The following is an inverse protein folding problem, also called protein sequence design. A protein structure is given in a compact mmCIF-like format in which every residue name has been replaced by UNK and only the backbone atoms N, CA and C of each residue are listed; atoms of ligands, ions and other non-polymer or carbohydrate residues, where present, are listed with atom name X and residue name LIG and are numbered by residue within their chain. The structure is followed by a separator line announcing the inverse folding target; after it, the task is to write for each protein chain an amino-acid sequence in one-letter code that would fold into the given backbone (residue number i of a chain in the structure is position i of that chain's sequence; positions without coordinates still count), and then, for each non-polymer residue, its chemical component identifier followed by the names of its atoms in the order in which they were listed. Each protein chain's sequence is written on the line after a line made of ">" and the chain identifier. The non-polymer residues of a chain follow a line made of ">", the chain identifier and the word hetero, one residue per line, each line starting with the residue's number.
data_IF_287162351311
#
_entry.id   IF_287162351311
#
_cell.length_a   1.000
_cell.length_b   1.000
_cell.length_c   1.000
_cell.angle_alpha   90.00
_cell.angle_beta   90.00
_cell.angle_gamma   90.00
#
_symmetry.space_group_name_H-M   'P 1'
#
loop_
_entity.id
_entity.type
_entity.pdbx_description
1 polymer ?
#
# COMPACT_ATOMS: atom_id res chain seq x y z
N UNK A 1 -12.16 12.63 -19.61
CA UNK A 1 -12.88 11.48 -19.82
C UNK A 1 -13.15 10.95 -21.09
N UNK A 2 -12.10 10.18 -21.67
CA UNK A 2 -12.26 9.65 -22.81
C UNK A 2 -12.77 8.44 -22.66
N UNK A 3 -13.00 7.61 -23.97
CA UNK A 3 -14.36 6.11 -23.57
C UNK A 3 -12.98 4.94 -23.04
N UNK A 4 -11.70 5.25 -23.17
CA UNK A 4 -10.38 4.78 -22.52
C UNK A 4 -10.68 4.59 -20.89
N UNK A 5 -11.13 5.75 -20.67
CA UNK A 5 -10.83 5.92 -18.82
C UNK A 5 -12.07 5.65 -18.24
N UNK A 6 -13.40 5.83 -19.13
CA UNK A 6 -14.64 5.07 -18.90
C UNK A 6 -14.79 3.39 -18.23
N UNK A 7 -13.64 2.93 -18.94
CA UNK A 7 -13.26 1.43 -19.08
C UNK A 7 -12.61 0.59 -18.14
N UNK A 8 -11.67 1.52 -17.66
CA UNK A 8 -10.77 1.11 -16.54
C UNK A 8 -11.28 1.71 -15.49
N UNK A 9 -12.38 2.74 -15.20
CA UNK A 9 -13.20 3.01 -14.16
C UNK A 9 -13.84 1.63 -13.41
N UNK A 10 -14.99 1.18 -14.70
CA UNK A 10 -15.74 0.47 -14.88
C UNK A 10 -15.24 -1.24 -14.21
N UNK A 11 -13.84 -1.44 -14.89
CA UNK A 11 -12.91 -2.42 -14.70
C UNK A 11 -12.51 -2.83 -12.97
N UNK A 12 -11.89 -1.45 -12.23
CA UNK A 12 -11.82 -0.96 -11.32
C UNK A 12 -12.69 -1.31 -9.67
N UNK A 13 -13.75 -0.68 -10.44
CA UNK A 13 -15.09 -1.08 -9.68
C UNK A 13 -16.05 -2.61 -9.76
N UNK A 14 -15.69 -3.30 -10.98
CA UNK A 14 -15.49 -4.42 -10.89
C UNK A 14 -14.81 -5.12 -9.95
N UNK A 15 -13.56 -5.03 -9.95
CA UNK A 15 -12.25 -5.42 -9.28
C UNK A 15 -12.58 -5.41 -7.68
N UNK A 16 -12.99 -4.31 -7.09
CA UNK A 16 -13.17 -3.96 -5.77
C UNK A 16 -13.50 -4.91 -4.87
N UNK A 17 -14.68 -5.48 -4.90
CA UNK A 17 -15.10 -6.88 -4.29
C UNK A 17 -13.72 -8.10 -3.70
N UNK A 18 -12.77 -8.05 -4.73
CA UNK A 18 -11.38 -8.73 -4.57
C UNK A 18 -10.69 -8.36 -3.78
N UNK A 19 -10.38 -7.32 -3.16
CA UNK A 19 -9.88 -6.63 -2.04
C UNK A 19 -10.94 -7.17 -0.63
N UNK A 20 -10.75 -8.27 -0.28
CA UNK A 20 -11.55 -8.94 0.84
C UNK A 20 -10.87 -8.84 2.05
N UNK A 21 -9.44 -8.38 2.28
CA UNK A 21 -8.47 -8.11 3.43
C UNK A 21 -8.68 -6.62 4.01
N UNK A 22 -9.18 -5.85 3.29
CA UNK A 22 -9.40 -4.62 3.79
C UNK A 22 -10.96 -4.28 4.01
N UNK A 23 -11.58 -3.91 5.11
CA UNK A 23 -13.12 -3.34 4.52
C UNK A 23 -13.43 -1.61 4.18
N UNK A 24 -13.91 -1.41 3.62
CA UNK A 24 -14.76 -0.22 3.18
C UNK A 24 -14.25 1.41 4.13
N UNK A 25 -14.32 0.60 5.24
CA UNK A 25 -14.60 1.54 6.55
C UNK A 25 -12.69 1.39 6.77
N UNK A 26 -11.99 0.91 7.08
CA UNK A 26 -10.46 0.51 6.73
C UNK A 26 -10.14 1.94 5.34
N UNK A 27 -10.83 2.03 4.56
CA UNK A 27 -10.53 2.82 3.73
C UNK A 27 -10.76 4.75 2.99
N UNK A 28 -11.44 4.55 4.72
CA UNK A 28 -12.06 5.88 5.02
C UNK A 28 -13.59 5.88 4.85
N UNK A 29 -14.07 4.98 4.70
CA UNK A 29 -15.97 5.06 4.34
C UNK A 29 -16.66 5.47 5.70
N UNK A 30 -17.29 6.28 5.97
CA UNK A 30 -17.86 6.79 7.37
C UNK A 30 -18.60 5.79 7.65
N UNK A 31 -18.90 5.03 8.26
CA UNK A 31 -19.81 4.08 8.94
C UNK A 31 -21.45 4.93 8.99
N UNK A 32 -22.62 4.06 8.49
CA UNK A 32 -23.72 4.05 8.11
C UNK A 32 -24.48 3.49 8.91
N UNK A 33 -25.67 4.18 9.34
CA UNK A 33 -26.69 3.38 10.28
C UNK A 33 -27.18 2.00 9.15
N UNK A 34 -27.38 2.04 8.37
CA UNK A 34 -28.10 1.34 7.11
C UNK A 34 -26.98 -0.02 6.98
N UNK A 35 -25.83 0.46 7.28
CA UNK A 35 -24.54 -0.64 7.17
C UNK A 35 -24.54 -1.46 8.57
N UNK A 36 -25.20 -1.25 9.31
CA UNK A 36 -24.94 -1.35 10.50
C UNK A 36 -26.27 -2.67 11.42
N UNK A 37 -25.31 -3.98 11.66
CA UNK A 37 -26.43 -4.50 12.57
C UNK A 37 -27.02 -3.46 13.68
N UNK A 38 -27.92 -4.62 14.52
CA UNK A 38 -28.66 -3.73 15.08
C UNK A 38 -27.93 -4.07 16.89
N UNK A 39 -26.87 -5.03 16.89
CA UNK A 39 -25.93 -4.69 18.17
C UNK A 39 -24.89 -3.42 17.79
N UNK A 40 -24.17 -3.44 16.60
CA UNK A 40 -23.59 -2.37 15.99
C UNK A 40 -24.15 -1.09 16.53
N UNK A 41 -25.36 -0.56 16.19
CA UNK A 41 -25.98 0.59 16.72
C UNK A 41 -26.41 0.71 17.92
N UNK A 42 -26.59 -0.31 18.76
CA UNK A 42 -26.46 0.25 20.73
C UNK A 42 -25.03 0.84 20.73
N UNK A 43 -24.15 0.66 20.13
CA UNK A 43 -22.72 1.28 20.52
C UNK A 43 -22.78 3.11 20.01
N UNK A 44 -23.50 3.17 19.80
CA UNK A 44 -23.82 4.71 19.29
C UNK A 44 -25.20 5.11 20.06
N UNK A 45 -25.12 6.80 20.55
CA UNK A 45 -25.78 7.07 21.00
C UNK A 45 -27.04 7.70 20.06
N UNK A 46 -27.96 7.95 20.22
CA UNK A 46 -29.50 8.40 19.35
C UNK A 46 -29.38 9.45 18.54
N UNK A 47 -28.45 10.23 19.41
CA UNK A 47 -27.75 11.67 18.33
C UNK A 47 -27.01 11.27 17.59
N UNK A 48 -26.19 10.37 17.83
CA UNK A 48 -24.92 10.39 17.26
C UNK A 48 -25.26 9.32 15.45
N UNK A 49 -26.45 8.43 15.75
CA UNK A 49 -27.14 7.39 14.60
C UNK A 49 -27.79 8.51 13.85
N UNK A 50 -28.48 9.83 14.53
CA UNK A 50 -29.53 10.85 13.86
C UNK A 50 -28.57 11.55 12.93
N UNK A 51 -27.28 11.77 13.13
CA UNK A 51 -26.71 12.43 12.58
C UNK A 51 -25.75 11.76 11.15
N UNK A 52 -25.35 10.61 11.58
CA UNK A 52 -24.83 9.93 10.40
C UNK A 52 -26.14 9.22 9.53
N UNK A 53 -27.27 9.46 9.86
CA UNK A 53 -28.47 9.18 9.49
C UNK A 53 -28.87 10.30 8.49
N UNK A 54 -28.16 11.56 8.62
CA UNK A 54 -28.81 13.09 7.70
C UNK A 54 -27.85 12.87 7.15
N UNK A 55 -26.74 12.29 6.80
CA UNK A 55 -26.05 12.89 5.17
C UNK A 55 -27.07 11.98 4.17
N UNK A 56 -27.03 13.20 3.43
CA UNK A 56 -27.62 13.16 2.23
C UNK A 56 -27.66 11.69 1.13
N UNK A 57 -28.39 11.09 0.75
CA UNK A 57 -28.40 9.65 -0.15
C UNK A 57 -27.27 9.81 -1.16
N UNK A 58 -27.44 10.73 -1.90
CA UNK A 58 -26.83 11.03 -3.16
C UNK A 58 -24.75 11.32 -2.66
N UNK A 59 -24.85 11.88 -1.73
CA UNK A 59 -23.42 12.04 -0.99
C UNK A 59 -22.64 10.32 -0.45
N UNK A 60 -23.55 9.78 0.09
CA UNK A 60 -23.48 8.52 0.62
C UNK A 60 -22.72 7.49 -0.29
N UNK A 61 -23.83 7.63 -1.49
CA UNK A 61 -23.45 6.91 -2.91
C UNK A 61 -22.07 7.11 -3.65
N UNK A 62 -21.83 8.62 -3.44
CA UNK A 62 -20.74 8.98 -3.43
C UNK A 62 -19.55 8.62 -3.11
N UNK A 63 -19.71 8.87 -1.86
CA UNK A 63 -18.87 8.20 -0.86
C UNK A 63 -18.41 6.52 -0.82
N UNK A 64 -19.28 5.66 -0.91
CA UNK A 64 -19.44 4.04 -1.35
C UNK A 64 -18.76 4.16 -2.89
N UNK A 65 -19.09 4.59 -3.69
CA UNK A 65 -18.59 4.70 -5.06
C UNK A 65 -16.78 4.82 -4.88
N UNK A 66 -16.64 5.84 -4.39
CA UNK A 66 -14.93 6.18 -3.99
C UNK A 66 -14.43 5.17 -3.70
N UNK A 67 -14.61 4.72 -2.54
CA UNK A 67 -14.18 3.87 -1.81
C UNK A 67 -13.92 2.60 -2.16
N UNK A 68 -15.03 1.96 -3.25
CA UNK A 68 -14.75 0.95 -4.17
C UNK A 68 -13.85 1.14 -4.96
N UNK A 69 -13.89 2.43 -5.86
CA UNK A 69 -13.12 2.96 -6.40
C UNK A 69 -11.62 2.39 -6.14
N UNK A 70 -11.35 3.18 -4.50
CA UNK A 70 -10.20 2.97 -4.15
C UNK A 70 -9.62 1.71 -3.99
N UNK A 71 -10.37 0.86 -3.40
CA UNK A 71 -10.70 -0.46 -3.40
C UNK A 71 -10.19 -1.31 -4.69
N UNK A 72 -10.56 -1.31 -5.36
CA UNK A 72 -10.39 -1.75 -6.96
C UNK A 72 -8.76 -1.31 -7.23
N UNK A 73 -8.59 0.29 -6.92
CA UNK A 73 -7.15 0.89 -7.68
C UNK A 73 -6.20 -0.03 -6.76
N UNK A 74 -6.04 -0.46 -5.39
CA UNK A 74 -5.57 -1.03 -4.72
C UNK A 74 -5.09 -2.46 -4.88
N UNK A 75 -6.29 -3.30 -5.55
CA UNK A 75 -6.36 -4.26 -6.19
C UNK A 75 -5.11 -4.51 -7.30
N UNK A 76 -5.83 -3.37 -8.26
CA UNK A 76 -5.07 -3.63 -9.82
C UNK A 76 -3.51 -3.10 -9.42
N UNK A 77 -3.09 -2.04 -8.32
CA UNK A 77 -1.63 -1.62 -8.36
C UNK A 77 -0.93 -2.83 -7.58
N UNK A 78 -1.46 -3.63 -7.38
CA UNK A 78 -1.00 -5.02 -6.53
C UNK A 78 -0.26 -5.77 -7.41
N UNK A 79 -1.10 -5.72 -8.50
CA UNK A 79 -0.99 -6.82 -9.86
C UNK A 79 0.40 -5.96 -10.60
N UNK A 80 0.44 -4.93 -10.98
CA UNK A 80 1.57 -3.93 -11.28
C UNK A 80 2.53 -4.01 -10.77
N UNK A 81 2.84 -3.65 -9.59
CA UNK A 81 4.19 -4.08 -8.66
C UNK A 81 4.35 -4.81 -8.86
N UNK A 82 3.91 -6.27 -8.78
CA UNK A 82 4.94 -7.28 -8.56
C UNK A 82 5.13 -7.37 -10.09
N UNK A 83 4.83 -7.02 -11.29
CA UNK A 83 4.96 -7.15 -12.46
C UNK A 83 6.13 -6.07 -12.75
N UNK A 84 6.24 -5.26 -12.26
CA UNK A 84 7.32 -3.98 -12.57
C UNK A 84 8.76 -4.22 -11.68
N UNK A 85 8.14 -5.04 -10.04
CA UNK A 85 9.33 -5.48 -9.64
C UNK A 85 10.03 -7.06 -10.53
N UNK A 86 9.49 -7.52 -10.65
CA UNK A 86 9.56 -9.01 -11.90
C UNK A 86 10.72 -7.96 -13.36
N UNK A 87 9.87 -6.83 -13.77
CA UNK A 87 11.03 -6.23 -14.94
C UNK A 87 12.46 -5.62 -14.19
N UNK A 88 12.54 -5.05 -13.08
CA UNK A 88 13.25 -4.81 -12.18
C UNK A 88 14.48 -5.57 -12.08
N UNK A 89 13.92 -6.96 -11.56
CA UNK A 89 15.13 -8.08 -11.34
C UNK A 89 15.70 -8.35 -12.90
N UNK A 90 14.97 -8.46 -13.72
CA UNK A 90 15.21 -9.25 -15.35
C UNK A 90 16.54 -7.67 -15.65
N UNK A 91 16.25 -6.88 -14.97
CA UNK A 91 17.04 -5.56 -16.10
C UNK A 91 18.53 -5.59 -15.01
N UNK A 92 18.31 -5.79 -13.58
CA UNK A 92 19.66 -6.01 -12.64
C UNK A 92 20.26 -6.94 -12.83
N UNK A 93 19.50 -8.27 -13.27
CA UNK A 93 20.04 -9.73 -13.27
C UNK A 93 20.78 -9.64 -14.90
N UNK A 94 20.43 -8.48 -15.82
CA UNK A 94 21.82 -8.63 -17.42
C UNK A 94 22.62 -8.09 -16.96
N UNK A 95 22.77 -7.25 -15.67
CA UNK A 95 24.04 -6.42 -15.36
C UNK A 95 25.24 -7.17 -14.67
N UNK A 96 26.42 -6.67 -15.40
CA UNK A 96 27.83 -7.44 -14.85
C UNK A 96 28.05 -7.23 -13.04
N UNK A 97 27.72 -5.69 -13.13
CA UNK A 97 27.53 -5.08 -11.44
C UNK A 97 26.39 -3.57 -11.86
N UNK A 98 25.67 -3.71 -10.83
CA UNK A 98 25.15 -2.59 -10.26
C UNK A 98 24.86 -1.70 -9.65
N UNK A 99 24.86 -0.66 -10.10
CA UNK A 99 25.21 1.00 -9.94
C UNK A 99 23.95 1.93 -9.65
N UNK A 100 24.28 2.84 -8.71
CA UNK A 100 23.00 3.72 -8.36
C UNK A 100 22.25 4.22 -9.49
N UNK A 101 22.79 4.88 -10.22
CA UNK A 101 22.56 5.03 -11.87
C UNK A 101 21.31 4.13 -12.05
N UNK A 102 21.99 2.52 -12.13
CA UNK A 102 20.85 1.73 -12.69
C UNK A 102 19.75 1.44 -11.70
N UNK A 103 19.77 1.59 -10.85
CA UNK A 103 18.74 1.75 -10.06
C UNK A 103 17.38 2.98 -9.96
N UNK A 104 17.60 3.78 -10.52
CA UNK A 104 17.10 4.73 -10.56
C UNK A 104 16.44 5.07 -11.77
N UNK A 105 16.68 4.23 -13.00
CA UNK A 105 16.08 3.70 -14.24
C UNK A 105 15.59 2.38 -14.00
N UNK A 106 15.29 1.79 -12.62
CA UNK A 106 13.91 0.71 -11.94
C UNK A 106 12.85 1.31 -12.22
N UNK A 107 11.59 0.46 -12.29
CA UNK A 107 10.52 1.16 -12.19
C UNK A 107 10.19 1.54 -10.61
N UNK A 108 10.04 0.16 -9.56
CA UNK A 108 9.49 0.29 -8.42
C UNK A 108 10.81 0.56 -7.13
N UNK A 109 12.40 -0.35 -7.85
CA UNK A 109 13.29 0.30 -6.70
C UNK A 109 14.30 1.72 -6.48
N UNK A 110 13.95 2.65 -7.82
CA UNK A 110 14.19 3.81 -7.64
C UNK A 110 12.81 4.91 -6.64
N UNK A 111 12.12 4.02 -5.89
CA UNK A 111 11.07 5.18 -5.02
C UNK A 111 11.39 4.65 -3.30
N UNK A 112 12.20 3.38 -3.45
CA UNK A 112 13.16 3.17 -2.16
C UNK A 112 14.04 3.76 -1.67
N UNK A 113 14.12 3.93 -0.45
CA UNK A 113 15.54 5.24 0.10
C UNK A 113 16.96 4.92 -0.65
N UNK A 114 16.81 6.27 -1.41
CA UNK A 114 17.80 6.57 -2.44
C UNK A 114 19.04 6.11 -1.95
N UNK A 115 19.41 6.38 -0.66
CA UNK A 115 20.68 6.00 0.20
C UNK A 115 21.15 4.95 0.12
N UNK A 116 20.28 3.98 0.13
CA UNK A 116 20.72 2.28 0.42
C UNK A 116 20.69 1.99 -0.72
N UNK A 117 20.62 2.83 -2.14
CA UNK A 117 20.74 2.52 -3.62
C UNK A 117 21.49 1.40 -4.24
N UNK A 118 22.93 1.56 -3.49
CA UNK A 118 23.97 0.26 -3.75
C UNK A 118 23.59 -0.63 -3.26
N UNK A 119 23.06 -0.93 -2.44
CA UNK A 119 22.60 -2.38 -2.09
C UNK A 119 21.46 -3.14 -2.42
N UNK A 120 20.90 -2.64 -3.72
CA UNK A 120 19.77 -3.64 -4.23
C UNK A 120 20.35 -3.73 -5.25
N UNK A 121 20.37 -5.01 -5.28
CA UNK A 121 21.06 -5.88 -6.09
C UNK A 121 20.22 -6.71 -6.74
N UNK A 122 20.04 -7.68 -7.42
CA UNK A 122 19.04 -8.87 -8.01
C UNK A 122 18.44 -10.04 -6.46
N UNK A 123 19.29 -10.03 -5.84
CA UNK A 123 19.32 -11.10 -4.45
C UNK A 123 18.02 -9.92 -3.76
N UNK A 124 18.64 -8.83 -3.13
CA UNK A 124 17.76 -7.82 -2.73
C UNK A 124 16.30 -7.82 -3.74
N UNK A 125 16.21 -7.56 -4.71
CA UNK A 125 15.16 -8.01 -5.44
C UNK A 125 14.32 -8.98 -5.05
N UNK A 126 14.73 -10.35 -5.10
CA UNK A 126 14.59 -11.36 -5.45
C UNK A 126 13.24 -11.28 -4.21
N UNK A 127 14.34 -11.32 -2.63
CA UNK A 127 13.52 -11.31 -1.66
C UNK A 127 12.56 -10.01 -1.39
N UNK A 128 11.97 -8.87 -1.78
CA UNK A 128 11.66 -7.73 -1.88
C UNK A 128 10.42 -8.16 -2.96
N UNK A 129 10.60 -8.87 -3.74
CA UNK A 129 9.33 -9.56 -4.85
C UNK A 129 8.26 -10.41 -3.14
N UNK A 130 9.53 -11.50 -2.79
CA UNK A 130 8.66 -12.25 -2.39
C UNK A 130 8.07 -11.72 -1.13
N UNK A 131 8.00 -10.12 -0.63
CA UNK A 131 7.72 -9.53 0.67
C UNK A 131 6.63 -8.97 0.09
N UNK A 132 6.35 -8.23 -0.87
CA UNK A 132 6.10 -7.78 -1.55
C UNK A 132 4.01 -8.24 -2.08
N UNK A 133 4.85 -9.71 -2.51
CA UNK A 133 3.83 -10.95 -2.85
C UNK A 133 2.98 -10.63 -1.91
N UNK A 134 3.64 -11.18 -0.58
CA UNK A 134 3.16 -11.72 0.49
C UNK A 134 2.08 -10.46 1.29
N UNK A 135 2.83 -9.59 1.17
CA UNK A 135 1.79 -8.01 1.67
C UNK A 135 0.34 -7.77 0.27
N UNK A 136 0.59 -7.97 -0.59
CA UNK A 136 -0.51 -8.03 -1.47
C UNK A 136 -1.41 -9.08 -1.38
N UNK A 137 -0.86 -10.41 -0.79
CA UNK A 137 -1.24 -11.35 -0.73
C UNK A 137 -2.49 -10.78 0.92
N UNK A 138 -1.87 -10.22 1.54
CA UNK A 138 -2.79 -10.14 2.83
C UNK A 138 -3.86 -9.00 2.47
N UNK A 139 -3.69 -8.15 1.85
CA UNK A 139 -5.27 -7.18 1.00
C UNK A 139 -6.11 -8.44 0.49
N UNK A 140 -6.18 -9.55 -0.32
CA UNK A 140 -7.09 -10.39 -0.70
C UNK A 140 -7.58 -11.33 0.55
N UNK A 141 -6.76 -11.83 1.83
CA UNK A 141 -7.04 -12.55 2.75
C UNK A 141 -7.62 -12.11 3.92
N UNK A 142 -6.98 -11.04 4.35
CA UNK A 142 -7.37 -10.24 5.74
C UNK A 142 -6.19 -9.64 5.88
N UNK A 143 -5.88 -8.42 6.29
CA UNK A 143 -5.07 -7.27 6.07
C UNK A 143 -4.15 -7.42 7.76
N UNK A 144 -3.12 -7.74 7.51
CA UNK A 144 -1.84 -7.77 8.28
C UNK A 144 -1.09 -6.69 8.36
N UNK A 145 -0.96 -5.97 9.94
CA UNK A 145 0.09 -4.54 9.72
C UNK A 145 1.44 -5.23 9.34
N UNK A 146 2.37 -4.34 8.73
CA UNK A 146 3.77 -5.23 8.06
C UNK A 146 4.42 -5.81 9.48
N UNK A 147 4.74 -6.58 9.61
CA UNK A 147 6.10 -7.23 9.95
C UNK A 147 7.43 -7.13 10.40
N UNK A 148 7.74 -6.24 9.12
CA UNK A 148 9.36 -6.07 8.93
C UNK A 148 9.63 -4.80 7.86
N UNK A 149 10.18 -4.02 7.61
CA UNK A 149 10.23 -2.75 7.26
C UNK A 149 10.30 -2.92 5.87
N UNK A 150 11.15 -4.16 5.01
CA UNK A 150 10.58 -4.01 3.69
C UNK A 150 9.43 -4.69 3.36
N UNK A 151 8.12 -5.23 4.22
CA UNK A 151 6.80 -4.94 4.13
C UNK A 151 6.04 -3.85 4.27
N UNK A 152 6.64 -2.34 5.04
CA UNK A 152 6.07 -1.68 5.01
C UNK A 152 6.70 -0.44 3.56
N UNK A 153 8.36 -0.93 3.28
CA UNK A 153 8.37 -0.43 2.09
C UNK A 153 7.67 -1.15 0.75
N UNK A 154 6.80 -2.09 1.06
CA UNK A 154 6.38 -2.45 0.03
C UNK A 154 4.66 -1.70 0.11
N UNK A 155 4.36 -1.65 1.06
CA UNK A 155 3.37 -0.81 1.23
C UNK A 155 3.01 0.41 0.50
N UNK A 156 4.17 1.40 1.07
CA UNK A 156 4.59 2.83 0.23
C UNK A 156 4.72 2.37 -1.31
N UNK A 157 5.61 1.36 -1.84
CA UNK A 157 5.45 1.40 -3.20
C UNK A 157 4.29 0.77 -4.09
N UNK A 158 3.31 0.04 -3.36
CA UNK A 158 1.99 -0.35 -3.68
C UNK A 158 1.49 1.65 -3.30
N UNK A 159 0.86 2.51 -2.66
CA UNK A 159 0.69 3.12 -2.85
C UNK A 159 1.02 4.14 -3.62
N UNK A 160 2.55 4.81 -3.82
CA UNK A 160 2.84 5.18 -5.31
C UNK A 160 2.47 4.55 -6.07
N UNK A 161 2.82 3.18 -6.52
CA UNK A 161 1.77 2.44 -7.99
C UNK A 161 0.53 3.21 -8.10
N UNK A 162 -0.45 2.79 -6.77
CA UNK A 162 -2.10 3.74 -6.77
C UNK A 162 -2.18 4.67 -7.05
N UNK A 163 -1.09 5.47 -6.14
CA UNK A 163 -0.94 7.33 -7.13
C UNK A 163 -1.08 7.45 -8.36
N UNK A 164 0.13 7.17 -8.71
CA UNK A 164 0.73 6.81 -10.62
C UNK A 164 -0.77 6.83 -11.44
N UNK A 165 -1.19 4.98 -10.73
CA UNK A 165 -2.36 4.79 -11.61
C UNK A 165 -3.23 5.54 -11.77
N UNK A 166 -4.20 6.67 -10.84
CA UNK A 166 -4.81 7.80 -10.36
C UNK A 166 -4.56 8.80 -11.25
N UNK A 167 -3.41 9.01 -11.47
CA UNK A 167 -3.39 10.58 -12.17
C UNK A 167 -3.33 10.01 -13.43
N UNK A 168 -3.07 8.85 -13.92
CA UNK A 168 -2.90 8.50 -15.06
C UNK A 168 -4.23 8.69 -16.16
N UNK A 169 -5.34 7.94 -15.27
CA UNK A 169 -6.64 7.60 -15.64
C UNK A 169 -7.71 8.82 -15.02
N UNK A 170 -6.86 9.67 -14.17
CA UNK A 170 -8.15 11.23 -13.47
C UNK A 170 -8.89 10.43 -12.86
N UNK A 171 -8.38 9.62 -11.75
CA UNK A 171 -10.10 8.70 -11.22
C UNK A 171 -10.29 9.56 -9.98
N UNK A 172 -11.76 9.38 -10.06
CA UNK A 172 -12.57 10.67 -8.97
C UNK A 172 -12.19 9.48 -7.55
N UNK A 173 -11.22 9.99 -6.87
CA UNK A 173 -11.13 9.74 -5.38
C UNK A 173 -11.14 10.44 -4.41
N UNK A 174 -11.21 10.55 -2.88
CA UNK A 174 -10.99 11.62 -2.34
C UNK A 174 -9.94 12.22 -2.30
N UNK A 175 -9.82 13.61 -1.85
CA UNK A 175 -8.58 14.52 -2.70
C UNK A 175 -7.60 13.57 -1.29
N UNK A 176 -7.39 13.47 -0.43
CA UNK A 176 -6.55 13.26 0.83
C UNK A 176 -6.82 11.57 1.24
N UNK A 177 -6.87 10.35 0.02
CA UNK A 177 -7.36 9.06 0.20
C UNK A 177 -5.98 8.81 -0.09
N UNK A 178 -4.67 8.87 -0.40
CA UNK A 178 -3.83 8.25 0.10
C UNK A 178 -3.55 8.54 1.64
N UNK A 179 -3.21 9.77 2.51
CA UNK A 179 -2.96 9.91 3.69
C UNK A 179 -3.73 8.72 4.33
N UNK A 180 -5.28 9.17 4.03
CA UNK A 180 -6.06 8.35 4.65
C UNK A 180 -5.63 6.53 4.81
N UNK A 181 -5.04 6.31 3.76
CA UNK A 181 -4.56 4.82 3.81
C UNK A 181 -3.33 4.96 4.47
N UNK A 182 -2.63 5.53 4.31
CA UNK A 182 -1.34 5.30 4.77
C UNK A 182 -1.35 5.78 6.59
N UNK A 183 -2.56 6.27 6.70
CA UNK A 183 -2.60 6.34 8.66
C UNK A 183 -3.22 4.72 8.79
N UNK A 184 -3.84 3.69 7.77
CA UNK A 184 -4.19 2.76 8.47
C UNK A 184 -3.31 2.12 8.18
N UNK A 185 -2.55 1.52 6.82
CA UNK A 185 -1.46 0.56 6.51
C UNK A 185 -0.11 0.86 7.55
N UNK A 186 0.35 1.90 7.79
CA UNK A 186 1.42 2.44 8.12
C UNK A 186 1.04 3.30 9.32
N UNK A 187 0.20 3.22 10.63
CA UNK A 187 -0.09 3.81 11.87
C UNK A 187 1.26 3.77 12.72
N UNK A 188 1.87 2.55 12.91
CA UNK A 188 2.90 2.84 13.55
C UNK A 188 4.78 2.20 12.79
N UNK A 189 5.01 2.83 11.30
CA UNK A 189 5.40 2.38 10.34
C UNK A 189 7.05 3.23 10.76
N UNK A 190 8.28 2.59 10.96
CA UNK A 190 8.71 3.38 10.85
C UNK A 190 10.48 3.68 9.72
N UNK A 191 9.52 2.87 8.74
CA UNK A 191 10.02 3.41 7.58
C UNK A 191 10.17 4.41 7.09
N UNK A 192 9.12 5.39 7.82
CA UNK A 192 9.76 7.02 7.29
C UNK A 192 10.87 7.84 7.43
N UNK A 193 11.07 7.31 8.49
CA UNK A 193 12.76 7.74 9.17
C UNK A 193 13.52 7.62 8.05
N UNK A 194 13.38 6.44 7.24
CA UNK A 194 14.19 6.19 6.29
C UNK A 194 14.26 6.98 4.71
N UNK A 195 13.27 7.77 4.23
CA UNK A 195 13.22 8.89 3.90
C UNK A 195 13.76 10.26 4.05
N UNK A 196 14.36 10.33 5.10
CA UNK A 196 15.01 11.34 6.53
C UNK A 196 15.87 11.79 5.13
N UNK A 197 16.23 13.08 5.16
CA UNK A 197 17.72 14.24 4.71
C UNK A 197 18.73 13.99 5.85
N UNK A 198 18.33 13.52 7.06
CA UNK A 198 19.15 13.88 8.11
C UNK A 198 19.74 12.51 8.50
N UNK A 199 21.12 12.33 8.01
CA UNK A 199 22.13 11.60 8.43
C UNK A 199 21.84 11.28 9.93
N UNK A 200 21.88 12.05 10.74
CA UNK A 200 21.93 11.82 12.08
C UNK A 200 20.69 11.18 12.84
N UNK A 201 19.64 11.02 12.37
CA UNK A 201 18.60 9.63 12.61
C UNK A 201 18.63 8.81 12.05
N UNK A 202 19.14 8.13 11.18
CA UNK A 202 19.59 7.05 10.80
C UNK A 202 20.81 6.72 11.55
N UNK A 203 21.50 7.07 11.60
CA UNK A 203 22.66 6.82 12.78
C UNK A 203 22.24 6.52 13.87
N UNK A 204 21.36 7.40 14.58
CA UNK A 204 21.09 7.26 15.82
C UNK A 204 20.40 5.97 16.59
N UNK A 205 19.45 5.42 15.01
CA UNK A 205 18.51 4.57 15.28
C UNK A 205 19.18 3.37 14.18
N UNK A 206 20.38 3.00 14.08
CA UNK A 206 20.96 2.24 12.88
C UNK A 206 21.33 0.58 13.11
N UNK A 207 20.83 0.43 14.59
CA UNK A 207 20.34 -0.79 15.05
C UNK A 207 19.08 -1.59 14.56
N UNK A 208 18.17 -0.65 13.98
CA UNK A 208 16.76 -0.78 14.02
C UNK A 208 16.30 -0.51 12.53
N UNK A 209 16.82 0.40 11.71
CA UNK A 209 16.49 1.10 10.47
C UNK A 209 17.59 0.53 9.42
N UNK A 210 18.74 0.01 10.20
CA UNK A 210 20.09 -0.69 8.91
C UNK A 210 19.40 -1.36 8.13
N UNK A 211 20.24 -1.62 7.06
CA UNK A 211 19.93 -2.20 5.60
C UNK A 211 19.93 -4.12 6.04
N UNK A 212 20.40 -4.52 6.58
CA UNK A 212 20.43 -5.77 7.24
C UNK A 212 19.37 -5.72 8.09
N UNK A 213 18.59 -4.77 8.87
CA UNK A 213 17.26 -5.24 9.61
C UNK A 213 15.89 -5.42 8.73
N UNK A 214 16.24 -5.08 7.02
CA UNK A 214 14.95 -4.71 6.54
C UNK A 214 13.43 -6.27 6.02
N UNK A 215 14.97 -7.28 6.69
CA UNK A 215 14.15 -8.49 6.03
C UNK A 215 13.79 -9.35 7.92
N UNK A 216 14.13 -8.62 8.85
CA UNK A 216 13.86 -9.28 10.02
C UNK A 216 12.63 -9.01 10.71
N UNK A 217 11.89 -9.55 10.86
CA UNK A 217 10.67 -9.70 11.75
C UNK A 217 10.92 -8.74 13.35
N UNK A 218 10.08 -7.43 13.02
CA UNK A 218 9.66 -6.07 14.28
C UNK A 218 9.90 -7.65 15.71
N UNK A 219 8.74 -8.07 15.97
CA UNK A 219 8.90 -8.86 17.22
C UNK A 219 8.71 -10.35 16.83
N UNK A 220 8.72 -11.07 17.91
CA UNK A 220 8.55 -12.43 18.43
C UNK A 220 7.12 -12.70 17.61
N UNK A 221 6.76 -13.29 16.45
CA UNK A 221 5.38 -14.01 16.08
C UNK A 221 5.33 -13.32 14.40
N UNK A 222 5.85 -12.41 14.19
CA UNK A 222 5.90 -11.74 12.79
C UNK A 222 6.15 -12.69 11.80
N UNK A 223 5.37 -13.18 10.88
CA UNK A 223 5.71 -13.32 9.50
C UNK A 223 6.44 -12.99 8.75
N UNK A 224 7.90 -13.02 8.30
CA UNK A 224 8.27 -12.68 7.27
C UNK A 224 8.37 -14.04 6.26
N UNK A 225 8.07 -13.99 5.12
CA UNK A 225 8.57 -15.07 3.79
C UNK A 225 9.99 -15.81 4.10
N UNK A 226 10.07 -17.12 4.33
CA UNK A 226 10.91 -17.47 4.42
C UNK A 226 12.26 -17.57 3.90
N UNK A 227 12.18 -17.36 2.84
CA UNK A 227 12.98 -16.84 1.41
C UNK A 227 13.61 -15.62 1.56
N UNK A 228 12.75 -14.70 2.18
CA UNK A 228 13.36 -13.26 2.47
C UNK A 228 14.13 -13.21 3.79
N UNK A 229 13.79 -14.34 4.44
CA UNK A 229 15.25 -14.59 5.73
C UNK A 229 16.25 -15.23 5.41
N UNK A 230 16.79 -15.43 4.68
CA UNK A 230 17.42 -16.45 3.41
C UNK A 230 18.89 -15.51 3.04
#
# INVERSE_FOLDING_TARGET
>A
MSADDDDITEELLADAGKLTGLSLELLGLDPHPDDMTAEQRLQFDPEDLAEMAAVPPQDRQQAVRQTRLLAGLLWNSSSILIDQLFRDLDTLSNLDTVTAADIAGTSVLSSLPPQFAASYDAKFTRKFIVVAADVTATLARGWTTPGCLAAELAVRCLLDQAEITEDIYELELPEDWRADVEEVLLEDADSEALYSDSLDVLEDDADELGFEQWFKPFAAGDTVPPYACS
#
